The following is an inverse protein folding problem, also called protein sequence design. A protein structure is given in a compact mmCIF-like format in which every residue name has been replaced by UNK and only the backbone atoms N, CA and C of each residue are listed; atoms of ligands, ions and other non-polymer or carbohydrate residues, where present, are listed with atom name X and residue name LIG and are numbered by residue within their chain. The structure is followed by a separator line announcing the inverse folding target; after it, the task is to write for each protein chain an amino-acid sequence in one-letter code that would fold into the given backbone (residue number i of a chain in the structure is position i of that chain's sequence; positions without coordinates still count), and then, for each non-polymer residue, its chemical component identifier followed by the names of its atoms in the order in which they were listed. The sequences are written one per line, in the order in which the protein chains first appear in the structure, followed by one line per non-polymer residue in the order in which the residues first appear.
data_IF_191615157644
#
_entry.id   IF_191615157644
#
_cell.length_a   1.000
_cell.length_b   1.000
_cell.length_c   1.000
_cell.angle_alpha   90.00
_cell.angle_beta   90.00
_cell.angle_gamma   90.00
#
_symmetry.space_group_name_H-M   'P 1'
#
loop_
_entity.id
_entity.type
_entity.pdbx_description
1 polymer ?
#
# COMPACT_ATOMS: atom_id res chain seq x y z
N UNK A 1 -49.98 13.81 17.97
CA UNK A 1 -50.67 12.27 17.29
C UNK A 1 -49.33 11.41 17.75
N UNK A 2 -48.98 10.21 18.26
CA UNK A 2 -48.24 9.61 18.54
C UNK A 2 -47.39 8.33 18.21
N UNK A 3 -46.52 8.13 17.27
CA UNK A 3 -45.87 6.74 16.58
C UNK A 3 -44.24 6.97 15.94
N UNK A 4 -43.95 5.93 16.53
CA UNK A 4 -44.02 4.72 17.89
C UNK A 4 -42.20 4.80 17.34
N UNK A 5 -41.73 4.00 18.59
CA UNK A 5 -40.27 3.25 18.49
C UNK A 5 -40.48 1.72 17.93
N UNK A 6 -38.96 1.56 17.33
CA UNK A 6 -38.76 0.42 17.04
C UNK A 6 -37.34 0.33 17.15
N UNK A 7 -36.70 -0.53 18.40
CA UNK A 7 -35.30 -0.96 18.24
C UNK A 7 -34.77 -2.19 17.59
N UNK A 8 -33.96 -2.46 18.12
CA UNK A 8 -33.17 -3.72 17.60
C UNK A 8 -31.94 -3.67 16.44
N UNK A 9 -30.80 -3.61 16.39
CA UNK A 9 -30.04 -5.26 17.03
C UNK A 9 -28.70 -5.11 17.67
N UNK A 10 -28.37 -5.52 18.23
CA UNK A 10 -26.62 -5.52 18.28
C UNK A 10 -26.38 -6.82 18.19
N UNK A 11 -25.33 -6.73 17.18
CA UNK A 11 -24.55 -8.38 17.11
C UNK A 11 -23.48 -8.45 17.38
N UNK A 12 -23.27 -9.44 18.05
CA UNK A 12 -21.94 -9.80 18.98
C UNK A 12 -21.30 -11.14 17.60
N UNK A 13 -20.09 -10.96 17.28
CA UNK A 13 -19.25 -11.95 16.33
C UNK A 13 -18.17 -12.13 17.35
N UNK A 14 -18.42 -13.43 18.17
CA UNK A 14 -17.53 -14.29 18.67
C UNK A 14 -16.72 -15.12 17.81
N UNK A 15 -15.82 -14.86 16.93
CA UNK A 15 -15.01 -15.96 16.14
C UNK A 15 -13.60 -16.93 16.71
N UNK A 16 -13.25 -17.42 17.68
CA UNK A 16 -12.20 -18.18 17.92
C UNK A 16 -11.57 -18.67 16.35
N UNK A 17 -10.65 -18.82 16.01
CA UNK A 17 -9.87 -19.37 15.00
C UNK A 17 -8.22 -19.77 15.70
N UNK A 18 -7.96 -21.15 16.12
CA UNK A 18 -6.96 -21.46 16.29
C UNK A 18 -5.70 -21.11 15.34
N UNK A 19 -4.72 -20.25 15.49
CA UNK A 19 -3.47 -19.95 14.80
C UNK A 19 -2.84 -22.01 15.32
N UNK A 20 -2.75 -22.64 14.18
CA UNK A 20 -2.05 -23.94 13.55
C UNK A 20 -0.74 -23.68 13.97
N UNK A 21 0.28 -24.09 14.58
CA UNK A 21 1.90 -24.21 14.57
C UNK A 21 2.19 -25.33 13.57
N UNK A 22 2.71 -24.85 12.47
CA UNK A 22 3.62 -25.94 11.61
C UNK A 22 5.07 -26.01 12.01
N UNK A 23 4.56 -26.79 12.75
CA UNK A 23 6.17 -28.00 12.55
C UNK A 23 6.95 -28.74 11.58
N UNK A 24 8.02 -27.83 10.84
CA UNK A 24 8.58 -28.69 9.75
C UNK A 24 9.56 -29.55 10.29
N UNK A 25 9.20 -30.82 9.72
CA UNK A 25 10.15 -32.44 10.53
C UNK A 25 11.73 -32.10 9.88
N UNK A 26 12.56 -32.11 10.50
CA UNK A 26 14.26 -32.15 10.31
C UNK A 26 14.24 -33.78 10.15
N UNK A 27 14.98 -33.42 9.12
CA UNK A 27 15.87 -35.16 8.44
C UNK A 27 16.21 -35.40 7.04
N UNK A 28 17.13 -35.55 6.65
CA UNK A 28 18.10 -36.14 7.33
C UNK A 28 19.66 -36.11 6.35
N UNK A 29 20.98 -37.01 7.07
CA UNK A 29 22.19 -36.99 6.59
C UNK A 29 23.28 -36.39 6.69
N UNK A 30 24.12 -36.57 7.31
CA UNK A 30 25.79 -36.64 7.02
C UNK A 30 25.64 -37.46 6.28
N UNK A 31 27.01 -36.96 5.39
CA UNK A 31 28.10 -37.08 5.54
C UNK A 31 29.27 -36.59 4.34
N UNK A 32 30.37 -36.10 3.02
CA UNK A 32 31.47 -35.97 4.26
C UNK A 32 32.03 -35.09 4.12
N UNK A 33 32.98 -34.33 4.91
CA UNK A 33 34.41 -33.65 4.64
C UNK A 33 35.04 -34.04 3.50
N UNK A 34 35.17 -33.31 2.44
CA UNK A 34 36.46 -32.87 1.59
C UNK A 34 36.97 -31.06 2.04
N UNK A 35 38.10 -31.62 3.45
CA UNK A 35 38.78 -30.48 2.88
C UNK A 35 40.03 -30.20 1.82
N UNK A 36 39.39 -29.15 1.34
CA UNK A 36 41.02 -28.95 0.66
C UNK A 36 40.76 -26.87 0.32
N UNK A 37 41.47 -26.17 1.02
CA UNK A 37 42.14 -25.33 0.50
C UNK A 37 41.73 -23.69 -0.08
N UNK A 38 41.42 -22.62 0.23
CA UNK A 38 42.17 -21.80 -0.08
C UNK A 38 41.12 -20.47 0.60
N UNK A 39 41.51 -19.99 0.76
CA UNK A 39 41.56 -18.58 1.52
C UNK A 39 41.28 -17.25 0.90
N UNK A 40 39.97 -17.10 0.05
CA UNK A 40 40.02 -15.96 -0.79
C UNK A 40 38.70 -15.50 -1.73
N UNK A 41 37.91 -15.43 -0.98
CA UNK A 41 36.42 -14.93 -2.00
C UNK A 41 35.56 -13.93 -0.82
N UNK A 42 36.18 -12.56 0.14
CA UNK A 42 35.01 -12.11 0.57
C UNK A 42 33.70 -11.75 -0.51
N UNK A 43 32.95 -12.59 -0.79
CA UNK A 43 31.70 -11.78 -1.49
C UNK A 43 30.95 -10.67 -1.14
N UNK A 44 31.72 -10.11 -1.52
CA UNK A 44 31.19 -8.09 -1.34
C UNK A 44 29.43 -8.50 -2.24
N UNK A 45 28.96 -8.41 -1.38
CA UNK A 45 27.56 -7.44 -1.83
C UNK A 45 26.57 -8.11 -2.51
N UNK A 46 25.50 -7.77 -2.70
CA UNK A 46 24.50 -7.71 -3.64
C UNK A 46 23.92 -6.30 -3.69
N UNK A 47 24.13 -5.92 -3.58
CA UNK A 47 24.18 -4.33 -3.67
C UNK A 47 24.11 -3.61 -5.41
N UNK A 48 25.09 -4.23 -5.86
CA UNK A 48 24.65 -3.07 -7.31
C UNK A 48 24.03 -4.09 -8.23
N UNK A 49 23.07 -5.06 -8.02
CA UNK A 49 22.05 -5.64 -8.52
C UNK A 49 21.21 -4.71 -8.37
N UNK A 50 20.63 -4.42 -7.38
CA UNK A 50 19.20 -3.20 -6.96
C UNK A 50 19.14 -1.85 -7.89
N UNK A 51 20.87 -1.56 -7.84
CA UNK A 51 21.10 -0.24 -8.41
C UNK A 51 21.04 -0.06 -9.71
N UNK A 52 21.48 -1.04 -10.88
CA UNK A 52 21.48 -1.35 -11.92
C UNK A 52 20.17 -1.55 -12.50
N UNK A 53 18.87 -2.34 -11.38
CA UNK A 53 17.63 -2.86 -12.12
C UNK A 53 16.55 -1.13 -11.56
N UNK A 54 16.66 -0.53 -10.40
CA UNK A 54 16.19 0.79 -10.01
C UNK A 54 16.67 1.77 -11.51
N UNK A 55 17.96 1.72 -11.63
CA UNK A 55 18.43 2.53 -13.30
C UNK A 55 17.15 1.97 -14.71
N UNK A 56 17.35 0.75 -14.58
CA UNK A 56 16.51 0.56 -16.04
C UNK A 56 15.19 0.62 -15.95
N UNK A 57 14.41 0.62 -14.49
CA UNK A 57 13.12 1.07 -14.44
C UNK A 57 12.50 2.88 -14.39
N UNK A 58 14.13 3.36 -14.54
CA UNK A 58 13.43 4.33 -14.59
C UNK A 58 13.71 5.21 -15.79
N UNK A 59 14.36 4.29 -16.96
CA UNK A 59 14.15 4.49 -18.15
C UNK A 59 13.06 3.89 -19.01
N UNK A 60 12.38 2.66 -18.51
CA UNK A 60 11.04 2.30 -19.13
C UNK A 60 10.10 3.70 -19.01
N UNK A 61 9.60 4.01 -20.55
CA UNK A 61 8.83 4.80 -20.90
C UNK A 61 7.43 4.65 -19.94
N UNK A 62 7.14 3.46 -19.21
CA UNK A 62 5.58 3.40 -19.16
C UNK A 62 5.86 3.72 -17.34
N UNK A 63 6.77 3.27 -16.69
CA UNK A 63 7.27 3.98 -15.73
C UNK A 63 7.71 5.61 -15.44
N UNK A 64 7.95 5.77 -16.56
CA UNK A 64 8.03 7.91 -16.91
C UNK A 64 7.16 8.11 -16.26
N UNK A 65 5.87 7.66 -17.66
CA UNK A 65 4.70 7.94 -17.76
C UNK A 65 4.01 7.89 -15.78
N UNK A 66 3.89 6.70 -15.53
CA UNK A 66 2.66 6.95 -13.96
C UNK A 66 4.15 8.02 -12.94
N UNK A 67 5.14 8.23 -13.03
CA UNK A 67 5.93 8.99 -12.42
C UNK A 67 4.92 10.49 -12.27
N UNK A 68 4.79 10.90 -13.85
CA UNK A 68 4.85 12.05 -14.25
C UNK A 68 3.12 12.28 -13.72
N UNK A 69 2.30 11.14 -13.56
CA UNK A 69 0.64 11.54 -13.66
C UNK A 69 0.77 11.40 -11.98
N UNK A 70 1.51 10.47 -11.12
CA UNK A 70 1.44 10.97 -9.55
C UNK A 70 2.32 12.29 -9.44
N UNK A 71 3.20 13.00 -10.07
CA UNK A 71 3.60 13.98 -9.65
C UNK A 71 2.43 15.28 -9.93
N UNK A 72 1.50 14.84 -11.03
CA UNK A 72 0.66 15.56 -11.51
C UNK A 72 -0.34 15.86 -10.52
N UNK A 73 -1.00 14.55 -9.91
CA UNK A 73 -2.02 14.29 -8.93
C UNK A 73 -1.42 15.28 -7.28
N UNK A 74 -0.29 15.00 -7.20
CA UNK A 74 0.04 15.80 -6.11
C UNK A 74 -0.22 16.92 -5.96
N UNK A 75 0.38 18.02 -7.72
CA UNK A 75 0.21 19.28 -7.73
C UNK A 75 -1.59 19.29 -7.73
N UNK A 76 -2.09 18.67 -8.45
CA UNK A 76 -3.61 18.96 -8.30
C UNK A 76 -4.37 19.23 -6.76
N UNK A 77 -3.42 18.11 -5.81
CA UNK A 77 -3.97 18.09 -4.75
C UNK A 77 -3.47 19.09 -3.64
N UNK A 78 -2.59 19.66 -4.33
CA UNK A 78 -1.99 21.03 -3.22
C UNK A 78 -2.20 22.17 -3.72
N UNK A 79 -3.21 22.30 -4.95
CA UNK A 79 -3.72 23.37 -5.61
C UNK A 79 -5.40 23.25 -4.93
N UNK A 80 -5.49 22.29 -4.40
CA UNK A 80 -7.00 22.20 -3.96
C UNK A 80 -8.05 21.57 -4.73
N UNK A 81 -7.44 21.23 -5.93
CA UNK A 81 -8.26 20.53 -7.00
C UNK A 81 -8.49 19.19 -6.94
N UNK A 82 -8.75 18.37 -5.78
CA UNK A 82 -8.38 17.27 -5.78
C UNK A 82 -10.04 16.31 -6.32
N UNK A 83 -11.27 16.57 -6.52
CA UNK A 83 -12.31 16.78 -7.30
C UNK A 83 -11.93 16.45 -8.61
N UNK A 84 -11.00 17.15 -8.95
CA UNK A 84 -10.66 17.12 -10.66
C UNK A 84 -9.21 15.99 -10.82
N UNK A 85 -8.98 15.28 -9.75
CA UNK A 85 -7.87 13.93 -10.39
C UNK A 85 -8.33 12.66 -10.76
N UNK A 86 -9.76 12.49 -10.72
CA UNK A 86 -10.74 11.56 -11.80
C UNK A 86 -10.19 11.68 -12.94
N UNK A 87 -10.76 12.88 -13.11
CA UNK A 87 -10.52 13.45 -14.63
C UNK A 87 -9.28 13.16 -15.08
N UNK A 88 -8.18 13.46 -14.32
CA UNK A 88 -7.12 13.31 -14.81
C UNK A 88 -6.59 11.87 -15.42
N UNK A 89 -6.87 11.05 -14.46
CA UNK A 89 -6.64 9.62 -15.01
C UNK A 89 -7.57 9.33 -15.98
N UNK A 90 -8.84 9.53 -16.09
CA UNK A 90 -9.68 8.86 -17.32
C UNK A 90 -9.44 10.00 -18.23
N UNK A 91 -8.40 11.08 -18.67
CA UNK A 91 -7.90 11.44 -19.84
C UNK A 91 -6.50 10.54 -20.18
N UNK A 92 -5.80 10.23 -19.01
CA UNK A 92 -5.04 9.20 -19.45
C UNK A 92 -5.35 7.76 -19.97
N UNK A 93 -6.91 7.44 -19.86
CA UNK A 93 -7.51 6.36 -20.60
C UNK A 93 -8.22 6.65 -21.90
N UNK A 94 -8.20 7.44 -22.45
CA UNK A 94 -8.69 7.51 -23.43
C UNK A 94 -7.81 8.41 -24.23
N UNK A 95 -6.44 8.32 -23.83
CA UNK A 95 -5.24 8.41 -24.83
C UNK A 95 -4.48 7.24 -24.56
N UNK A 96 -4.26 6.09 -23.83
CA UNK A 96 -3.59 4.80 -23.76
C UNK A 96 -4.07 3.51 -24.08
N UNK A 97 -4.14 2.62 -24.94
CA UNK A 97 -4.81 1.04 -24.66
C UNK A 97 -3.72 0.42 -23.80
N UNK A 98 -2.45 0.84 -23.51
CA UNK A 98 -1.58 0.02 -22.82
C UNK A 98 -2.01 -0.47 -21.29
N UNK A 99 -1.88 -1.77 -21.44
CA UNK A 99 -2.76 -3.06 -20.35
C UNK A 99 -2.64 -1.96 -18.94
N UNK A 100 -0.89 -1.96 -18.56
CA UNK A 100 -0.18 -1.52 -17.19
C UNK A 100 -0.96 -0.29 -17.14
N UNK A 101 -0.55 0.58 -17.72
CA UNK A 101 -0.91 2.17 -17.65
C UNK A 101 -2.54 2.11 -17.43
N UNK A 102 -3.70 1.56 -18.47
CA UNK A 102 -4.89 1.26 -18.07
C UNK A 102 -5.38 0.61 -16.32
N UNK A 103 -4.35 -0.41 -16.18
CA UNK A 103 -4.81 -0.85 -14.77
C UNK A 103 -4.30 0.32 -13.22
N UNK A 104 -2.75 0.73 -13.49
CA UNK A 104 -2.43 2.02 -13.20
C UNK A 104 -3.44 3.06 -12.69
N UNK A 105 -4.06 3.28 -13.18
CA UNK A 105 -5.27 4.48 -13.62
C UNK A 105 -6.81 4.04 -13.15
N UNK A 106 -6.92 3.20 -12.82
CA UNK A 106 -8.12 2.19 -12.69
C UNK A 106 -8.33 2.22 -11.06
N UNK A 107 -6.57 1.79 -11.00
CA UNK A 107 -6.23 1.35 -9.46
C UNK A 107 -6.62 2.89 -8.39
N UNK A 108 -5.80 3.97 -9.34
CA UNK A 108 -5.82 5.32 -9.06
C UNK A 108 -7.43 6.10 -8.55
N UNK A 109 -8.64 5.47 -9.12
CA UNK A 109 -9.58 6.30 -9.65
C UNK A 109 -10.34 5.63 -7.94
N UNK A 110 -9.92 4.06 -8.00
CA UNK A 110 -10.89 3.09 -7.00
C UNK A 110 -9.87 3.93 -5.62
N UNK A 111 -9.01 4.71 -5.40
CA UNK A 111 -8.30 4.80 -4.54
C UNK A 111 -8.84 6.24 -4.39
N UNK A 112 -9.21 7.05 -4.98
CA UNK A 112 -9.69 8.45 -5.00
C UNK A 112 -11.10 8.30 -4.11
N UNK A 113 -11.97 7.62 -4.58
CA UNK A 113 -13.36 7.25 -4.39
C UNK A 113 -13.33 6.61 -2.79
N UNK A 114 -12.51 5.65 -3.06
CA UNK A 114 -12.53 5.07 -1.42
C UNK A 114 -11.74 6.26 -0.18
N UNK A 115 -10.97 7.14 -0.21
CA UNK A 115 -10.43 8.20 0.21
C UNK A 115 -11.63 8.66 1.14
N UNK A 116 -11.37 8.23 2.49
CA UNK A 116 -12.79 8.47 3.26
C UNK A 116 -13.31 10.25 2.92
N UNK A 117 -14.73 9.87 2.58
CA UNK A 117 -15.29 11.22 1.77
C UNK A 117 -15.78 12.36 2.65
N UNK A 118 -15.36 12.40 4.25
CA UNK A 118 -15.24 13.29 5.51
C UNK A 118 -13.96 13.60 5.97
N UNK A 119 -12.59 14.15 5.14
CA UNK A 119 -11.25 14.58 5.78
C UNK A 119 -11.66 15.19 7.20
N UNK A 120 -13.00 15.97 7.20
CA UNK A 120 -13.33 16.97 8.39
C UNK A 120 -13.68 15.83 9.62
N UNK A 121 -14.33 14.24 9.44
CA UNK A 121 -14.38 13.70 9.89
C UNK A 121 -13.74 12.77 10.99
N UNK A 122 -12.61 12.77 9.81
CA UNK A 122 -11.31 11.78 10.49
C UNK A 122 -10.57 12.55 11.11
N UNK A 123 -10.49 14.06 10.79
CA UNK A 123 -9.39 15.06 11.87
C UNK A 123 -10.32 15.32 13.09
N UNK A 124 -11.66 15.43 12.80
CA UNK A 124 -12.09 15.06 14.12
C UNK A 124 -11.73 13.76 15.20
N UNK A 125 -12.02 12.97 14.37
CA UNK A 125 -11.95 11.41 15.06
C UNK A 125 -9.99 11.37 15.74
N UNK A 126 -9.22 11.70 14.88
CA UNK A 126 -7.68 11.74 15.30
C UNK A 126 -7.55 13.13 16.01
N UNK A 127 -7.89 14.19 15.97
CA UNK A 127 -8.49 15.02 17.11
C UNK A 127 -8.41 14.18 18.89
N UNK A 128 -9.74 14.18 18.59
CA UNK A 128 -10.45 13.40 19.85
C UNK A 128 -9.41 12.39 20.34
N UNK A 129 -8.98 11.07 19.31
CA UNK A 129 -7.90 10.15 20.35
C UNK A 129 -6.51 11.10 20.58
N UNK A 130 -6.43 12.18 19.81
CA UNK A 130 -5.16 12.96 20.66
C UNK A 130 -5.49 13.48 21.99
N UNK A 131 -6.37 14.37 22.00
CA UNK A 131 -6.92 14.99 23.92
C UNK A 131 -6.93 13.54 24.37
N UNK A 132 -7.66 12.53 23.98
CA UNK A 132 -7.60 11.17 24.94
C UNK A 132 -6.35 10.70 25.33
N UNK A 133 -5.49 10.89 24.25
CA UNK A 133 -4.03 10.34 25.15
C UNK A 133 -3.11 11.82 25.45
N UNK A 134 -3.47 12.80 25.34
CA UNK A 134 -2.56 13.89 25.95
C UNK A 134 -3.67 13.63 27.43
N UNK A 135 -4.62 13.74 28.10
CA UNK A 135 -5.05 13.34 29.40
C UNK A 135 -4.49 12.49 29.70
N UNK A 136 -3.95 11.22 29.11
CA UNK A 136 -3.33 10.24 30.28
C UNK A 136 -1.91 10.25 30.06
N UNK A 137 -1.72 11.22 29.89
CA UNK A 137 0.19 11.63 30.05
C UNK A 137 0.31 12.99 31.14
N UNK A 138 -0.67 13.87 31.36
CA UNK A 138 -1.01 14.98 32.50
C UNK A 138 -0.98 14.32 33.45
#
# INVERSE_FOLDING_TARGET
MRSKTLMFLAVALIGAATAGGYATAQSTATDPTTTATDPGAGTMRPHRSRFARNAAMANDPVHAVKRNMIQLERLYLLDGRAKDVPALYQDLLSRTQNADLRSFAYARIARQQARPTNPSQVIATVKQALDENLSRVQ
#
